data_IF_898910252603
#
_entry.id   IF_898910252603
#
_cell.length_a   1.000
_cell.length_b   1.000
_cell.length_c   1.000
_cell.angle_alpha   90.00
_cell.angle_beta   90.00
_cell.angle_gamma   90.00
#
_symmetry.space_group_name_H-M   'P 1'
#
loop_
_entity.id
_entity.type
_entity.pdbx_description
1 polymer ?
#
# COMPACT_ATOMS: atom_id res chain seq x y z
N UNK A 1 30.90 7.90 -27.57
CA UNK A 1 31.31 5.94 -26.52
C UNK A 1 32.70 6.65 -26.06
N UNK A 2 33.02 7.61 -25.17
CA UNK A 2 33.91 7.47 -24.68
C UNK A 2 34.12 8.55 -22.76
N UNK A 3 32.50 9.08 -22.58
CA UNK A 3 31.98 9.46 -21.69
C UNK A 3 31.12 9.19 -20.29
N UNK A 4 30.81 7.75 -20.81
CA UNK A 4 30.03 6.41 -19.90
C UNK A 4 30.52 6.10 -18.63
N UNK A 5 31.94 5.85 -18.81
CA UNK A 5 32.89 5.15 -17.50
C UNK A 5 32.93 5.86 -16.59
N UNK A 6 32.72 7.03 -16.16
CA UNK A 6 32.96 8.11 -14.87
C UNK A 6 31.95 7.99 -13.92
N UNK A 7 30.59 7.72 -14.39
CA UNK A 7 29.68 7.34 -13.41
C UNK A 7 29.43 6.54 -11.97
N UNK A 8 30.23 5.23 -12.45
CA UNK A 8 29.66 4.58 -11.54
C UNK A 8 30.87 3.63 -10.70
N UNK A 9 31.88 4.79 -10.10
CA UNK A 9 32.68 4.62 -9.51
C UNK A 9 31.91 5.72 -7.90
N UNK A 10 31.67 6.08 -7.68
CA UNK A 10 31.04 6.97 -5.95
C UNK A 10 30.08 6.06 -5.40
N UNK A 11 29.46 5.04 -5.79
CA UNK A 11 28.22 4.65 -4.88
C UNK A 11 28.61 3.34 -4.04
N UNK A 12 30.07 3.02 -3.69
CA UNK A 12 31.16 1.94 -2.95
C UNK A 12 32.12 2.53 -2.24
N UNK A 13 31.13 3.38 -1.17
CA UNK A 13 32.04 3.60 -0.27
C UNK A 13 30.96 3.95 0.93
N UNK A 14 30.62 3.12 1.95
CA UNK A 14 30.69 3.20 3.53
C UNK A 14 29.92 2.50 4.09
N UNK A 15 30.31 1.11 4.49
CA UNK A 15 29.94 0.21 5.82
C UNK A 15 31.26 -0.40 6.25
N UNK A 16 31.44 0.09 7.32
CA UNK A 16 32.73 -0.41 8.02
C UNK A 16 32.70 0.33 9.10
N UNK A 17 31.72 -0.22 10.36
CA UNK A 17 31.75 0.61 12.03
C UNK A 17 31.88 -1.02 12.43
N UNK A 18 33.89 -0.97 12.72
CA UNK A 18 33.78 -1.84 13.62
C UNK A 18 34.01 -1.97 15.51
N UNK A 19 33.38 -2.79 15.83
CA UNK A 19 33.53 -2.59 17.45
C UNK A 19 34.60 -3.07 18.00
N UNK A 20 35.24 -2.18 18.68
CA UNK A 20 36.52 -2.68 19.26
C UNK A 20 36.05 -2.96 20.57
N UNK A 21 37.22 -3.94 20.86
CA UNK A 21 37.11 -5.07 21.87
C UNK A 21 37.95 -4.35 22.89
N UNK A 22 38.10 -3.74 24.46
CA UNK A 22 38.93 -3.68 25.06
C UNK A 22 38.75 -4.50 26.05
N UNK A 23 39.56 -5.18 26.74
CA UNK A 23 39.65 -6.28 28.48
C UNK A 23 40.23 -4.97 29.17
N UNK A 24 39.34 -5.51 30.06
CA UNK A 24 40.15 -5.02 31.52
C UNK A 24 39.32 -5.72 32.77
N UNK A 25 40.12 -6.64 33.53
CA UNK A 25 39.48 -7.66 34.47
C UNK A 25 39.25 -6.40 35.38
N UNK A 26 38.29 -6.77 36.98
CA UNK A 26 37.86 -6.45 37.98
C UNK A 26 37.23 -7.06 38.66
N UNK A 27 37.55 -7.83 39.82
CA UNK A 27 36.73 -8.20 40.60
C UNK A 27 35.09 -8.48 40.91
N UNK A 28 35.02 -9.51 41.86
CA UNK A 28 33.86 -10.44 42.19
C UNK A 28 33.06 -9.32 43.04
N UNK A 29 31.81 -9.03 42.73
CA UNK A 29 31.08 -8.85 43.96
C UNK A 29 29.73 -9.52 43.21
N UNK A 30 29.34 -10.14 44.13
CA UNK A 30 27.79 -10.92 44.54
C UNK A 30 26.96 -10.44 44.83
N UNK A 31 26.18 -9.91 43.97
CA UNK A 31 24.77 -9.08 44.41
C UNK A 31 23.78 -9.97 43.81
N UNK A 32 22.96 -10.96 43.96
CA UNK A 32 21.88 -11.72 43.60
C UNK A 32 20.32 -10.30 42.60
N UNK A 33 20.97 -10.34 41.45
CA UNK A 33 19.84 -9.24 40.78
C UNK A 33 19.05 -10.52 40.33
N UNK A 34 17.58 -10.70 40.64
CA UNK A 34 16.97 -11.68 39.89
C UNK A 34 16.91 -11.19 38.66
N UNK A 35 16.64 -11.79 37.71
CA UNK A 35 17.27 -11.72 36.40
C UNK A 35 15.67 -11.38 35.98
N UNK A 36 15.05 -10.30 35.99
CA UNK A 36 13.71 -10.06 35.12
C UNK A 36 14.02 -10.68 33.84
N UNK A 37 13.56 -11.13 33.07
CA UNK A 37 13.44 -11.52 32.09
C UNK A 37 12.52 -10.53 31.67
N UNK A 38 12.89 -9.44 31.06
CA UNK A 38 12.49 -8.73 29.98
C UNK A 38 12.53 -9.57 28.77
N UNK A 39 11.44 -9.85 28.62
CA UNK A 39 10.71 -10.73 27.25
C UNK A 39 11.15 -9.44 26.13
N UNK A 40 12.06 -9.26 25.73
CA UNK A 40 12.29 -8.45 24.37
C UNK A 40 11.19 -8.88 23.72
N UNK A 41 10.13 -7.91 23.51
CA UNK A 41 9.39 -8.06 22.39
C UNK A 41 10.07 -7.10 21.49
N UNK A 42 10.62 -8.55 20.11
CA UNK A 42 10.95 -8.34 18.97
C UNK A 42 9.95 -7.43 18.38
N UNK A 43 10.10 -6.17 18.36
CA UNK A 43 9.23 -5.82 17.71
C UNK A 43 9.54 -5.93 16.30
N UNK A 44 8.85 -7.43 15.35
CA UNK A 44 8.76 -7.23 14.47
C UNK A 44 9.01 -6.28 13.59
N UNK A 45 9.33 -5.97 12.35
CA UNK A 45 9.51 -4.91 11.64
C UNK A 45 8.14 -5.23 11.01
N UNK A 46 7.16 -3.86 10.85
CA UNK A 46 5.78 -3.97 10.53
C UNK A 46 5.85 -4.56 8.92
N UNK A 47 4.93 -5.48 8.70
CA UNK A 47 5.23 -6.02 6.97
C UNK A 47 5.11 -5.23 6.02
N UNK A 48 5.33 -5.41 4.74
CA UNK A 48 5.36 -4.32 3.98
C UNK A 48 4.90 -4.78 2.75
N UNK A 49 3.41 -3.96 2.02
CA UNK A 49 3.48 -4.59 0.61
C UNK A 49 4.00 -3.23 -0.31
N UNK A 50 4.33 -3.56 -1.80
CA UNK A 50 5.01 -3.01 -2.53
C UNK A 50 4.09 -2.81 -3.74
N UNK A 51 3.64 -1.30 -3.58
CA UNK A 51 2.37 -0.50 -4.92
C UNK A 51 3.20 -0.12 -6.09
N UNK A 52 2.64 -1.10 -7.20
CA UNK A 52 3.95 -0.62 -8.39
C UNK A 52 3.39 0.27 -9.17
N UNK A 53 3.93 1.31 -9.47
CA UNK A 53 3.38 2.24 -11.15
C UNK A 53 2.89 1.95 -11.82
N UNK A 54 1.41 2.14 -12.07
CA UNK A 54 1.09 2.02 -13.44
C UNK A 54 1.36 2.62 -14.15
N UNK A 55 1.71 2.45 -16.14
CA UNK A 55 1.64 3.17 -16.79
C UNK A 55 0.37 3.31 -17.85
N UNK A 56 -0.49 2.52 -16.96
CA UNK A 56 -1.85 3.06 -17.86
C UNK A 56 -2.77 2.32 -17.33
N UNK A 57 -3.78 2.56 -16.47
CA UNK A 57 -4.63 2.53 -15.14
C UNK A 57 -5.67 1.44 -16.04
N UNK A 58 -5.62 0.60 -14.74
CA UNK A 58 -6.40 -0.77 -14.99
C UNK A 58 -7.76 -0.30 -15.13
N UNK A 59 -8.86 -0.84 -15.66
CA UNK A 59 -10.50 -0.73 -16.14
C UNK A 59 -10.77 -1.36 -14.97
N UNK A 60 -11.36 -0.66 -14.04
CA UNK A 60 -12.18 -0.70 -12.45
C UNK A 60 -13.59 -1.80 -12.93
N UNK A 61 -13.51 -3.03 -13.56
CA UNK A 61 -14.98 -4.13 -13.79
C UNK A 61 -15.11 -5.42 -12.91
N UNK A 62 -13.65 -5.62 -11.80
CA UNK A 62 -13.96 -6.16 -11.10
C UNK A 62 -13.32 -7.79 -11.34
N UNK A 63 -12.51 -7.85 -12.83
CA UNK A 63 -12.03 -8.44 -13.87
C UNK A 63 -10.11 -8.16 -14.23
N UNK A 64 -9.80 -8.97 -12.95
CA UNK A 64 -8.14 -8.62 -12.56
C UNK A 64 -6.98 -9.07 -13.78
N UNK A 65 -7.99 -9.35 -14.67
CA UNK A 65 -6.57 -9.80 -15.92
C UNK A 65 -5.62 -8.72 -16.56
N UNK A 66 -5.97 -7.68 -15.98
CA UNK A 66 -5.27 -6.55 -16.69
C UNK A 66 -4.45 -5.97 -15.59
N UNK A 67 -4.27 -6.29 -14.43
CA UNK A 67 -3.59 -6.58 -13.20
C UNK A 67 -1.92 -7.07 -13.57
N UNK A 68 -1.00 -6.71 -13.69
CA UNK A 68 0.11 -7.24 -13.61
C UNK A 68 0.83 -7.97 -12.26
N UNK A 69 1.50 -9.11 -12.74
CA UNK A 69 1.96 -9.73 -11.43
C UNK A 69 2.88 -8.77 -11.00
N UNK A 70 3.02 -8.86 -9.47
CA UNK A 70 3.99 -8.09 -8.46
C UNK A 70 3.61 -8.59 -7.07
N UNK A 71 4.37 -8.19 -6.24
CA UNK A 71 4.15 -8.11 -4.81
C UNK A 71 2.66 -7.91 -4.14
N UNK A 72 2.27 -9.46 -3.25
CA UNK A 72 1.05 -9.62 -2.45
C UNK A 72 1.23 -9.78 -1.81
N UNK A 73 0.02 -9.73 -0.76
CA UNK A 73 -0.78 -10.73 0.38
C UNK A 73 -1.38 -11.35 -0.17
N UNK A 74 -0.94 -12.54 0.83
CA UNK A 74 -2.32 -13.84 1.34
C UNK A 74 -2.46 -13.80 2.44
N UNK A 75 -4.00 -13.20 2.96
CA UNK A 75 -4.80 -13.28 4.04
C UNK A 75 -5.44 -14.47 4.12
N UNK A 76 -5.08 -15.14 5.43
CA UNK A 76 -6.11 -16.08 5.59
C UNK A 76 -5.79 -16.30 6.81
N UNK A 77 -6.75 -17.16 7.95
CA UNK A 77 -6.56 -17.40 9.30
C UNK A 77 -5.28 -17.97 9.73
N UNK A 78 -4.21 -18.30 8.79
CA UNK A 78 -2.53 -18.81 9.41
C UNK A 78 -1.60 -17.14 8.93
N UNK A 79 -2.18 -16.08 8.05
CA UNK A 79 -1.11 -14.94 7.92
C UNK A 79 -1.57 -13.69 8.52
N UNK A 80 -2.88 -13.99 8.75
CA UNK A 80 -3.84 -12.90 9.48
C UNK A 80 -2.40 -12.35 10.73
N UNK A 81 -2.24 -11.15 11.01
CA UNK A 81 -1.97 -10.97 12.66
C UNK A 81 -3.04 -11.00 13.81
N UNK A 82 -4.12 -10.52 13.54
CA UNK A 82 -4.94 -10.77 14.41
C UNK A 82 -6.64 -11.75 13.97
N UNK A 83 -7.39 -12.69 14.44
CA UNK A 83 -8.42 -12.68 13.75
C UNK A 83 -9.48 -12.69 15.15
N UNK A 84 -10.58 -13.39 14.47
CA UNK A 84 -12.38 -13.05 15.54
C UNK A 84 -12.74 -14.46 14.13
N UNK A 85 -13.27 -15.03 15.12
CA UNK A 85 -14.83 -15.87 14.66
C UNK A 85 -13.66 -17.68 14.47
N UNK A 86 -14.87 -18.03 14.21
CA UNK A 86 -14.70 -19.56 13.36
C UNK A 86 -14.20 -19.26 11.17
N UNK A 87 -13.23 -19.49 11.59
CA UNK A 87 -12.74 -19.87 10.09
C UNK A 87 -12.15 -21.27 9.69
N UNK A 88 -12.85 -22.52 9.17
CA UNK A 88 -12.51 -23.55 8.99
C UNK A 88 -11.71 -24.04 8.22
N UNK A 89 -11.02 -23.13 7.35
CA UNK A 89 -10.17 -23.52 6.07
C UNK A 89 -9.70 -22.22 5.15
N UNK A 90 -8.38 -21.84 4.60
CA UNK A 90 -8.53 -20.75 3.51
C UNK A 90 -9.58 -20.78 2.54
N UNK A 91 -10.16 -21.85 1.67
CA UNK A 91 -11.17 -21.78 1.05
C UNK A 91 -12.61 -21.43 1.72
N UNK A 92 -13.07 -21.43 3.17
CA UNK A 92 -13.60 -20.24 4.22
C UNK A 92 -14.00 -19.08 3.95
N UNK A 93 -12.62 -18.25 4.38
CA UNK A 93 -12.21 -17.30 4.57
C UNK A 93 -10.34 -16.95 3.84
N UNK A 94 -10.40 -16.00 2.30
CA UNK A 94 -9.08 -16.01 2.36
C UNK A 94 -9.13 -14.74 1.81
N UNK A 95 -7.92 -13.91 1.19
CA UNK A 95 -7.94 -12.62 0.22
C UNK A 95 -6.46 -12.70 -0.21
N UNK A 96 -6.04 -12.68 -1.65
CA UNK A 96 -5.10 -12.18 -2.34
C UNK A 96 -5.30 -10.67 -2.37
N UNK A 97 -4.65 -9.93 -2.18
CA UNK A 97 -4.14 -8.72 -2.32
C UNK A 97 -3.38 -7.77 -3.04
N UNK A 98 -3.10 -6.84 -4.08
CA UNK A 98 -2.39 -6.67 -5.08
C UNK A 98 -2.68 -4.81 -4.67
N UNK A 99 -1.95 -4.14 -4.94
CA UNK A 99 -1.79 -2.51 -5.26
C UNK A 99 -1.08 -2.49 -6.29
N UNK A 100 -1.48 -1.20 -6.66
CA UNK A 100 -0.80 -0.42 -7.87
C UNK A 100 -1.31 1.43 -7.95
N UNK A 101 -0.16 2.08 -8.46
CA UNK A 101 -0.56 3.76 -8.39
C UNK A 101 -0.14 4.04 -9.65
N UNK A 102 -0.78 5.04 -9.93
CA UNK A 102 -1.09 6.19 -10.82
C UNK A 102 -0.54 7.66 -10.06
N UNK A 103 -0.23 8.68 -10.86
CA UNK A 103 -0.12 9.71 -10.68
C UNK A 103 -1.31 10.49 -10.05
N UNK A 104 -2.33 10.13 -9.84
CA UNK A 104 -3.76 9.96 -9.52
C UNK A 104 -4.53 9.73 -8.86
N UNK A 105 -3.97 8.31 -8.81
CA UNK A 105 -4.64 7.37 -8.23
C UNK A 105 -3.93 6.05 -7.74
N UNK A 106 -4.71 5.41 -6.06
CA UNK A 106 -4.44 4.35 -5.66
C UNK A 106 -4.94 3.25 -6.06
N UNK A 107 -4.31 1.97 -6.60
CA UNK A 107 -5.55 0.81 -6.71
C UNK A 107 -5.30 -0.16 -5.98
N UNK A 108 -6.22 -1.19 -6.09
CA UNK A 108 -6.11 -2.42 -4.99
C UNK A 108 -6.76 -3.43 -5.97
N UNK A 109 -6.74 -4.60 -5.87
CA UNK A 109 -7.32 -5.46 -6.63
C UNK A 109 -6.88 -6.72 -5.78
N UNK A 110 -8.42 -6.99 -5.20
CA UNK A 110 -8.72 -8.24 -4.31
C UNK A 110 -9.53 -9.50 -4.36
N UNK A 111 -8.54 -10.44 -4.55
CA UNK A 111 -9.40 -11.47 -4.84
C UNK A 111 -9.80 -12.54 -3.92
N UNK A 112 -11.25 -12.54 -3.15
CA UNK A 112 -11.76 -13.41 -2.43
C UNK A 112 -12.26 -14.77 -2.26
N UNK A 113 -11.65 -15.57 -1.74
CA UNK A 113 -12.50 -16.83 -1.89
C UNK A 113 -13.34 -16.88 -0.06
N UNK A 114 -14.48 -17.39 -0.35
CA UNK A 114 -15.94 -17.19 0.22
C UNK A 114 -16.88 -18.56 -0.39
N UNK A 115 -17.41 -19.20 0.79
CA UNK A 115 -18.23 -20.49 0.51
C UNK A 115 -19.84 -19.74 0.94
N UNK A 116 -19.94 -18.73 1.52
CA UNK A 116 -21.54 -18.18 1.76
C UNK A 116 -21.11 -16.89 1.27
N UNK A 117 -21.48 -16.16 0.71
CA UNK A 117 -22.17 -14.76 0.47
C UNK A 117 -23.45 -14.35 0.89
N UNK A 118 -23.42 -13.47 2.16
CA UNK A 118 -24.26 -12.83 2.64
C UNK A 118 -23.98 -11.25 2.82
N UNK A 119 -24.90 -10.32 2.01
CA UNK A 119 -25.05 -9.29 1.88
C UNK A 119 -26.55 -8.53 2.26
N UNK A 120 -27.35 -8.26 3.37
CA UNK A 120 -28.52 -8.73 3.77
C UNK A 120 -29.09 -7.96 4.98
N UNK A 121 -27.65 -7.25 5.99
CA UNK A 121 -27.79 -6.42 7.18
C UNK A 121 -28.45 -5.26 7.39
N UNK A 122 -28.83 -4.81 8.30
CA UNK A 122 -28.80 -3.53 7.99
C UNK A 122 -28.26 -2.06 7.95
N UNK A 123 -26.75 -2.75 8.79
CA UNK A 123 -25.45 -2.25 8.86
C UNK A 123 -24.53 -2.96 7.78
N UNK A 124 -24.82 -2.77 5.81
CA UNK A 124 -23.98 -3.39 5.28
C UNK A 124 -22.52 -3.35 5.43
N UNK A 125 -21.89 -2.47 6.54
CA UNK A 125 -20.09 -2.32 6.05
C UNK A 125 -19.94 -3.54 7.46
N UNK A 126 -20.93 -3.95 7.96
CA UNK A 126 -20.31 -5.48 8.84
C UNK A 126 -21.05 -6.74 8.08
N UNK A 127 -21.31 -6.72 6.88
CA UNK A 127 -21.50 -8.18 5.92
C UNK A 127 -20.43 -8.17 5.72
N UNK A 128 -20.19 -9.25 4.06
CA UNK A 128 -18.66 -9.54 3.70
C UNK A 128 -18.52 -8.67 2.94
N UNK A 129 -17.39 -8.28 2.81
CA UNK A 129 -16.03 -6.96 2.40
C UNK A 129 -14.93 -7.42 2.42
N UNK A 130 -14.31 -6.17 2.36
CA UNK A 130 -12.80 -6.08 2.50
C UNK A 130 -12.90 -4.57 3.32
N UNK A 131 -12.03 -4.39 4.37
CA UNK A 131 -11.79 -3.29 4.67
C UNK A 131 -10.12 -2.76 4.40
N UNK A 132 -9.94 -1.71 3.32
CA UNK A 132 -9.10 -1.31 3.24
C UNK A 132 -8.64 0.12 4.13
N UNK A 133 -7.53 -0.21 5.38
CA UNK A 133 -7.16 0.73 6.24
C UNK A 133 -5.89 1.38 5.49
N UNK A 134 -5.80 2.61 5.74
CA UNK A 134 -4.80 3.67 5.06
C UNK A 134 -4.57 5.07 6.30
N UNK A 135 -3.33 5.19 6.72
CA UNK A 135 -2.70 6.12 7.16
C UNK A 135 -1.58 6.95 6.31
N UNK A 136 -2.13 7.96 5.18
CA UNK A 136 -1.98 8.36 4.18
C UNK A 136 0.03 9.31 4.22
N UNK A 137 -0.43 10.46 5.46
CA UNK A 137 0.81 10.50 5.47
C UNK A 137 2.03 9.81 6.54
N UNK A 138 1.02 8.33 6.94
CA UNK A 138 2.32 7.26 7.60
C UNK A 138 2.32 8.38 8.75
N UNK A 139 1.67 9.05 9.69
CA UNK A 139 2.57 9.99 10.54
C UNK A 139 2.20 9.39 11.97
N UNK A 140 1.08 8.12 12.09
CA UNK A 140 0.98 7.18 12.80
C UNK A 140 -0.17 8.38 13.89
N UNK A 141 -0.69 8.73 13.15
CA UNK A 141 -2.11 9.71 14.17
C UNK A 141 -2.96 9.27 13.32
N UNK A 142 -3.95 8.83 14.56
CA UNK A 142 -5.48 8.24 13.72
C UNK A 142 -6.14 9.67 13.53
N UNK A 143 -7.04 9.22 12.70
CA UNK A 143 -8.43 10.32 12.19
C UNK A 143 -8.00 11.10 11.57
N UNK A 144 -7.05 11.92 10.77
CA UNK A 144 -6.86 12.77 10.40
C UNK A 144 -7.54 12.63 8.69
N UNK A 145 -7.25 14.22 8.13
CA UNK A 145 -7.97 14.01 7.00
C UNK A 145 -7.24 13.33 5.82
N UNK A 146 -6.16 12.49 6.02
CA UNK A 146 -5.29 11.25 4.97
C UNK A 146 -5.92 10.07 5.24
N UNK A 147 -6.04 9.82 6.86
CA UNK A 147 -6.81 8.37 6.97
C UNK A 147 -7.66 8.04 6.83
N UNK A 148 -7.79 6.50 6.34
CA UNK A 148 -8.85 6.79 5.84
C UNK A 148 -9.28 4.73 6.13
N UNK A 149 -10.52 4.46 6.09
CA UNK A 149 -11.17 3.00 6.55
C UNK A 149 -12.02 2.86 5.58
N UNK A 150 -11.83 2.42 4.11
CA UNK A 150 -12.75 2.13 3.39
C UNK A 150 -13.43 0.44 3.50
N UNK A 151 -14.16 0.58 3.98
CA UNK A 151 -15.22 -0.45 3.43
C UNK A 151 -15.75 -1.06 2.28
N UNK A 152 -15.47 -1.37 1.48
CA UNK A 152 -15.92 -2.27 0.08
C UNK A 152 -16.71 -3.77 0.72
N UNK A 153 -18.36 -3.93 0.61
CA UNK A 153 -18.84 -4.98 0.60
C UNK A 153 -19.02 -5.28 -0.51
N UNK A 154 -19.15 -6.65 -0.78
CA UNK A 154 -19.28 -7.62 -1.59
C UNK A 154 -20.55 -7.69 -2.40
N UNK A 155 -21.59 -6.63 -2.06
CA UNK A 155 -22.58 -6.16 -2.84
C UNK A 155 -22.01 -4.83 -3.87
N UNK A 156 -20.77 -4.52 -3.59
CA UNK A 156 -20.36 -3.08 -4.46
C UNK A 156 -20.38 -1.83 -3.41
N UNK A 157 -21.38 -1.73 -2.34
CA UNK A 157 -21.98 -0.77 -1.58
C UNK A 157 -20.29 -0.42 -0.64
N UNK A 158 -19.95 1.05 -0.49
CA UNK A 158 -19.03 1.76 -0.31
C UNK A 158 -18.54 2.85 0.74
N UNK A 159 -18.31 2.77 1.88
CA UNK A 159 -18.37 3.45 3.11
C UNK A 159 -16.55 4.20 3.67
N UNK A 160 -16.88 4.99 3.92
CA UNK A 160 -15.24 5.29 4.55
C UNK A 160 -15.62 5.92 5.87
N UNK A 161 -15.41 5.18 6.89
CA UNK A 161 -15.27 5.49 8.37
C UNK A 161 -17.27 5.04 8.73
N UNK A 162 -17.40 3.82 8.19
CA UNK A 162 -18.91 3.39 8.22
C UNK A 162 -19.76 4.26 7.81
N UNK A 163 -19.28 5.33 7.03
CA UNK A 163 -20.44 6.58 6.11
C UNK A 163 -20.59 6.08 5.01
N UNK A 164 -21.57 6.02 4.23
CA UNK A 164 -21.30 6.23 2.49
C UNK A 164 -21.03 6.72 1.82
N UNK A 165 -19.97 6.59 0.73
CA UNK A 165 -19.36 7.50 0.20
C UNK A 165 -19.50 7.38 -1.56
N UNK A 166 -18.88 8.18 -2.44
CA UNK A 166 -19.00 7.92 -3.66
C UNK A 166 -17.49 8.13 -4.43
N UNK A 167 -16.77 9.10 -3.21
CA UNK A 167 -15.63 9.82 -3.72
C UNK A 167 -14.35 8.43 -3.97
N UNK A 168 -14.44 7.24 -3.97
CA UNK A 168 -13.93 6.12 -4.66
C UNK A 168 -14.63 5.57 -5.60
N UNK A 169 -13.92 4.63 -6.60
CA UNK A 169 -14.41 3.55 -7.51
C UNK A 169 -14.11 2.72 -7.55
N UNK A 170 -15.31 1.73 -7.16
CA UNK A 170 -14.92 0.83 -6.68
C UNK A 170 -16.12 -0.51 -7.67
N UNK A 171 -15.67 -1.89 -7.82
CA UNK A 171 -16.41 -3.02 -9.06
C UNK A 171 -16.39 -3.74 -8.29
N UNK A 172 -17.41 -5.26 -8.42
CA UNK A 172 -17.19 -6.41 -7.41
C UNK A 172 -17.36 -7.51 -8.45
N UNK A 173 -17.21 -8.09 -8.54
CA UNK A 173 -17.25 -9.33 -10.09
C UNK A 173 -17.44 -10.90 -8.85
N UNK A 174 -18.32 -11.26 -8.77
CA UNK A 174 -18.57 -12.53 -8.33
C UNK A 174 -18.81 -13.61 -9.46
N UNK A 175 -18.20 -14.87 -8.59
CA UNK A 175 -18.47 -16.11 -8.83
C UNK A 175 -18.17 -17.26 -7.74
N UNK A 176 -18.17 -18.71 -8.64
CA UNK A 176 -18.72 -19.81 -7.61
C UNK A 176 -17.44 -19.99 -6.69
N UNK A 177 -17.75 -19.35 -5.37
CA UNK A 177 -16.67 -19.64 -4.02
C UNK A 177 -16.29 -18.57 -4.02
N UNK A 178 -16.28 -17.14 -4.41
CA UNK A 178 -16.00 -16.01 -3.98
C UNK A 178 -16.06 -14.66 -4.91
N UNK A 179 -15.41 -14.15 -4.76
CA UNK A 179 -15.38 -12.95 -5.65
C UNK A 179 -13.87 -11.88 -5.93
N UNK A 180 -14.17 -11.13 -6.65
CA UNK A 180 -13.07 -9.94 -6.57
C UNK A 180 -13.38 -8.40 -6.38
N UNK A 181 -12.40 -8.14 -6.05
CA UNK A 181 -12.71 -6.65 -5.79
C UNK A 181 -11.99 -5.79 -7.05
N UNK A 182 -12.04 -4.93 -7.52
CA UNK A 182 -11.08 -3.61 -7.84
C UNK A 182 -11.36 -2.07 -7.65
N UNK A 183 -10.80 -1.78 -6.66
CA UNK A 183 -11.02 -0.09 -5.95
C UNK A 183 -10.22 0.96 -6.65
N UNK A 184 -10.40 2.16 -7.03
CA UNK A 184 -9.56 2.83 -7.44
C UNK A 184 -10.19 4.41 -6.20
N UNK A 185 -9.22 4.67 -5.46
CA UNK A 185 -8.50 5.54 -4.53
C UNK A 185 -8.15 6.82 -5.35
N UNK A 186 -8.52 8.04 -5.04
CA UNK A 186 -7.92 9.41 -5.52
C UNK A 186 -6.96 9.78 -4.90
N UNK A 187 -5.94 9.40 -5.06
CA UNK A 187 -4.46 9.88 -4.53
C UNK A 187 -4.63 11.26 -3.45
N UNK A 188 -5.47 12.32 -4.34
CA UNK A 188 -5.46 13.82 -3.51
C UNK A 188 -6.60 13.29 -1.96
N UNK A 189 -7.37 12.42 -1.52
CA UNK A 189 -7.51 11.87 -0.08
C UNK A 189 -6.37 11.49 0.54
N UNK A 190 -5.96 11.17 0.23
CA UNK A 190 -4.43 10.34 1.01
C UNK A 190 -3.46 11.06 1.26
N UNK A 191 -2.82 11.93 -0.15
CA UNK A 191 -1.70 12.64 0.30
C UNK A 191 -1.59 14.42 -0.31
N UNK A 192 -1.15 15.08 -0.06
CA UNK A 192 -0.96 16.06 -0.69
C UNK A 192 0.17 16.06 -2.05
N UNK A 193 -0.47 15.92 -3.32
CA UNK A 193 0.33 15.97 -4.27
C UNK A 193 0.71 14.74 -4.86
N UNK A 194 1.96 14.60 -5.54
CA UNK A 194 2.31 13.29 -6.52
C UNK A 194 3.05 12.22 -6.13
N UNK A 195 2.76 11.02 -5.30
CA UNK A 195 3.98 10.47 -4.77
C UNK A 195 5.08 10.18 -5.76
N UNK A 196 5.94 9.37 -5.16
CA UNK A 196 7.44 9.19 -5.92
C UNK A 196 7.60 7.55 -5.13
N UNK A 197 8.73 6.80 -6.19
CA UNK A 197 8.65 5.88 -6.02
C UNK A 197 9.92 6.07 -4.18
N UNK A 198 9.29 5.45 -3.50
CA UNK A 198 10.01 5.50 -1.93
C UNK A 198 9.10 5.93 -0.93
N UNK A 199 7.98 6.60 -1.72
CA UNK A 199 6.64 6.98 -0.55
C UNK A 199 6.18 6.00 -0.28
N UNK A 200 5.90 6.00 1.82
CA UNK A 200 5.56 5.18 2.41
C UNK A 200 4.00 5.33 2.97
N UNK A 201 3.03 4.68 2.76
CA UNK A 201 1.68 4.90 3.49
C UNK A 201 1.60 3.85 4.73
N UNK A 202 0.55 4.28 6.14
CA UNK A 202 0.48 3.22 6.83
C UNK A 202 -0.89 2.42 6.19
N UNK A 203 -0.81 0.57 5.87
CA UNK A 203 -1.47 0.54 5.67
C UNK A 203 -2.05 -0.81 6.24
N UNK A 204 -3.13 -1.02 6.36
CA UNK A 204 -3.81 -3.11 6.93
C UNK A 204 -4.90 -2.93 5.81
N UNK A 205 -5.34 -3.93 5.43
CA UNK A 205 -6.31 -4.74 5.20
C UNK A 205 -7.47 -5.59 6.13
N UNK A 206 -8.32 -5.65 6.56
CA UNK A 206 -9.63 -6.60 7.04
C UNK A 206 -10.36 -7.24 6.24
N UNK A 207 -10.60 -8.41 6.35
CA UNK A 207 -11.37 -9.67 5.31
C UNK A 207 -12.81 -9.63 6.48
N UNK A 208 -13.81 -9.90 6.48
CA UNK A 208 -15.17 -9.79 7.08
C UNK A 208 -15.94 -10.56 6.50
N UNK A 209 -16.87 -11.52 7.51
CA UNK A 209 -17.31 -12.81 6.97
C UNK A 209 -18.48 -13.07 8.04
N UNK A 210 -19.65 -12.97 7.21
CA UNK A 210 -21.30 -12.74 7.56
C UNK A 210 -21.90 -14.01 6.82
N UNK A 211 -22.26 -15.62 7.80
CA UNK A 211 -22.80 -16.51 7.13
C UNK A 211 -24.45 -16.60 7.54
N UNK A 212 -24.75 -16.01 8.38
CA UNK A 212 -26.04 -15.97 8.83
C UNK A 212 -26.98 -14.86 8.89
N UNK A 213 -26.47 -14.07 8.24
CA UNK A 213 -27.13 -12.10 7.99
C UNK A 213 -27.50 -11.62 9.20
N UNK A 214 -26.26 -11.65 10.40
CA UNK A 214 -26.29 -10.93 11.51
C UNK A 214 -25.44 -9.98 11.66
N UNK A 215 -24.33 -10.07 12.73
CA UNK A 215 -23.37 -9.63 12.86
C UNK A 215 -22.34 -10.49 12.45
N UNK A 216 -21.16 -9.97 11.80
CA UNK A 216 -19.83 -10.68 11.28
C UNK A 216 -19.21 -11.95 12.06
N UNK A 217 -19.22 -13.63 11.51
CA UNK A 217 -19.28 -14.27 12.21
C UNK A 217 -17.60 -14.19 12.36
N UNK A 218 -16.80 -13.98 11.21
CA UNK A 218 -15.58 -13.78 11.43
C UNK A 218 -14.62 -12.99 10.45
N UNK A 219 -13.76 -12.52 11.10
CA UNK A 219 -12.74 -11.10 10.81
C UNK A 219 -11.12 -11.27 10.79
N UNK A 220 -10.61 -11.32 10.04
CA UNK A 220 -9.07 -11.59 9.68
C UNK A 220 -8.49 -9.90 9.46
N UNK A 221 -7.30 -9.51 9.89
CA UNK A 221 -6.51 -8.24 9.76
C UNK A 221 -5.29 -8.46 9.12
N UNK A 222 -5.14 -8.01 8.30
CA UNK A 222 -3.38 -8.61 7.76
C UNK A 222 -2.73 -8.25 9.17
N UNK A 223 -2.67 -7.04 9.14
CA UNK A 223 -1.29 -6.45 10.21
C UNK A 223 -1.97 -5.65 11.23
N UNK A 224 -1.76 -5.48 12.79
CA UNK A 224 -2.25 -5.01 13.68
C UNK A 224 -3.52 -5.47 14.10
N UNK A 225 -3.91 -4.90 15.27
CA UNK A 225 -4.70 -5.62 15.95
C UNK A 225 -6.43 -4.88 15.59
N UNK A 226 -6.67 -4.00 14.72
CA UNK A 226 -7.54 -2.83 14.28
C UNK A 226 -7.10 -2.47 12.71
N UNK A 227 -8.33 -2.38 12.27
CA UNK A 227 -8.51 -1.46 10.67
C UNK A 227 -8.72 -0.13 10.81
N UNK A 228 -8.96 0.51 12.07
CA UNK A 228 -9.49 1.51 12.44
C UNK A 228 -9.01 2.40 13.86
N UNK A 229 -8.60 2.76 13.80
CA UNK A 229 -7.89 4.04 15.07
C UNK A 229 -6.64 3.50 15.32
N UNK A 230 -5.74 2.40 14.65
CA UNK A 230 -4.10 2.45 15.95
C UNK A 230 -3.37 2.15 14.04
N UNK A 231 -3.30 3.58 13.75
CA UNK A 231 -2.18 3.57 12.23
C UNK A 231 -0.98 3.10 12.79
N UNK A 232 -0.47 3.39 14.25
CA UNK A 232 0.97 3.11 14.68
C UNK A 232 1.04 1.45 14.64
N UNK A 233 0.06 0.44 14.90
CA UNK A 233 0.03 -0.85 14.26
C UNK A 233 0.32 -1.16 12.89
N UNK A 234 -0.45 -0.54 12.02
CA UNK A 234 -0.70 -1.00 10.72
C UNK A 234 1.01 -1.18 9.86
N UNK A 235 0.82 -1.87 8.82
CA UNK A 235 2.28 -2.16 7.64
C UNK A 235 2.23 -1.44 7.28
N UNK A 236 3.29 -1.91 5.84
CA UNK A 236 3.80 -0.36 5.08
C UNK A 236 2.73 -0.37 3.53
N UNK A 237 2.76 0.53 3.16
CA UNK A 237 2.38 0.03 1.61
C UNK A 237 3.46 0.96 0.71
N UNK A 238 4.59 0.52 0.20
CA UNK A 238 5.75 1.06 -0.01
C UNK A 238 5.72 1.63 -1.87
N UNK A 239 5.33 2.63 -2.01
CA UNK A 239 5.85 3.25 -3.79
C UNK A 239 6.43 2.64 -4.77
N UNK A 240 6.82 2.23 -5.59
CA UNK A 240 7.29 1.33 -6.45
C UNK A 240 7.29 1.65 -7.48
N UNK A 241 8.65 2.17 -8.50
CA UNK A 241 8.37 1.88 -9.96
C UNK A 241 9.21 0.82 -10.88
N UNK A 242 8.98 0.36 -11.78
CA UNK A 242 10.13 -0.41 -12.54
C UNK A 242 10.67 0.89 -12.75
N UNK A 243 12.07 0.38 -12.71
CA UNK A 243 13.46 0.93 -12.99
C UNK A 243 13.26 1.43 -14.87
N UNK A 244 12.48 0.30 -15.76
CA UNK A 244 12.54 0.27 -16.62
C UNK A 244 11.99 1.30 -17.17
N UNK A 245 10.30 1.93 -16.54
CA UNK A 245 9.36 2.55 -17.21
C UNK A 245 9.89 3.84 -16.75
N UNK A 246 10.56 4.13 -15.30
CA UNK A 246 11.29 5.10 -15.25
C UNK A 246 12.50 5.87 -16.04
N UNK A 247 12.79 5.29 -16.74
CA UNK A 247 14.14 5.43 -17.36
C UNK A 247 13.38 5.93 -19.04
N UNK A 248 11.98 5.07 -19.11
CA UNK A 248 11.60 5.50 -20.69
C UNK A 248 10.98 7.05 -20.25
N UNK A 249 10.57 7.29 -19.23
CA UNK A 249 9.95 8.53 -18.84
C UNK A 249 10.43 9.22 -18.69
N UNK A 250 11.83 9.64 -18.15
CA UNK A 250 12.98 10.13 -17.98
C UNK A 250 13.48 10.46 -19.46
N UNK A 251 13.97 9.53 -20.37
CA UNK A 251 14.16 9.73 -21.75
C UNK A 251 13.33 10.69 -22.60
N UNK A 252 11.82 10.54 -22.63
CA UNK A 252 11.11 11.02 -23.06
C UNK A 252 10.80 12.36 -22.90
N UNK A 253 10.74 13.08 -21.24
CA UNK A 253 10.90 14.41 -20.85
C UNK A 253 12.25 14.62 -21.41
N UNK A 254 13.68 14.42 -21.50
CA UNK A 254 14.86 14.88 -21.83
C UNK A 254 14.35 15.24 -23.90
N UNK A 255 13.14 14.34 -24.59
CA UNK A 255 13.09 14.91 -25.74
C UNK A 255 12.26 15.81 -25.51
N UNK A 256 11.25 16.43 -25.15
CA UNK A 256 10.08 17.50 -24.82
C UNK A 256 11.02 18.63 -24.58
N UNK A 257 11.85 18.51 -23.46
CA UNK A 257 12.67 19.55 -22.98
C UNK A 257 13.71 20.33 -24.06
N UNK A 258 14.15 19.02 -24.87
CA UNK A 258 15.03 19.58 -26.29
C UNK A 258 14.25 20.04 -27.25
N UNK A 259 13.11 19.70 -27.63
CA UNK A 259 12.28 19.91 -28.40
C UNK A 259 11.84 22.22 -27.82
N UNK A 260 11.39 21.35 -26.88
CA UNK A 260 10.92 22.93 -26.08
C UNK A 260 12.17 24.54 -25.94
N UNK A 261 13.58 23.35 -26.21
CA UNK A 261 14.53 24.35 -26.40
C UNK A 261 14.88 24.71 -27.54
N UNK A 262 14.94 24.14 -28.65
CA UNK A 262 14.79 24.73 -30.46
C UNK A 262 13.57 25.18 -30.09
N UNK A 263 12.20 25.22 -29.98
CA UNK A 263 11.91 26.65 -29.60
C UNK A 263 11.67 27.87 -29.61
N UNK A 264 12.53 28.07 -28.36
CA UNK A 264 12.97 28.94 -27.49
C UNK A 264 14.11 29.80 -28.22
N UNK A 265 14.47 29.07 -28.99
CA UNK A 265 15.91 29.56 -29.62
C UNK A 265 15.34 29.80 -30.69
N UNK A 266 14.00 29.56 -31.63
CA UNK A 266 13.92 30.06 -32.92
C UNK A 266 13.31 31.23 -32.28
N UNK A 267 12.31 31.42 -31.12
CA UNK A 267 11.64 32.62 -30.88
C UNK A 267 12.50 33.98 -30.35
N UNK A 268 13.80 33.36 -29.72
CA UNK A 268 14.95 34.23 -29.58
C UNK A 268 15.34 34.99 -30.90
N UNK A 269 15.75 33.86 -31.82
CA UNK A 269 16.32 34.19 -33.02
C UNK A 269 15.31 35.12 -34.09
N UNK A 270 13.91 35.35 -33.78
CA UNK A 270 12.71 35.84 -34.32
C UNK A 270 12.89 37.81 -33.78
N UNK A 271 13.57 37.38 -32.36
CA UNK A 271 13.36 38.83 -31.81
C UNK A 271 14.90 39.32 -31.67
N UNK A 272 15.59 38.87 -32.34
CA UNK A 272 17.54 39.29 -32.49
C UNK A 272 16.91 40.11 -33.81
N UNK A 273 16.40 39.23 -34.59
CA UNK A 273 16.09 39.73 -36.26
C UNK A 273 15.07 41.01 -36.35
N UNK A 274 14.63 41.85 -34.83
CA UNK A 274 13.63 43.29 -35.23
C UNK A 274 14.53 44.45 -35.19
N UNK A 275 14.29 45.53 -35.56
CA UNK A 275 14.74 46.89 -35.82
C UNK A 275 14.57 47.23 -33.90
N UNK A 276 16.00 47.79 -32.86
CA UNK A 276 15.21 48.20 -31.97
C UNK A 276 14.36 48.81 -32.24
N UNK A 277 13.26 49.50 -31.15
CA UNK A 277 12.44 50.38 -30.96
C UNK A 277 12.97 51.99 -30.86
#
# INVERSE_FOLDING_TARGET
>A
MKRIILILLIVMGTVAIGIRVLGASAGRALLGMSSVRTSSFQVSSARSLQSMRFLSAPIVDGDLSDWLAGDRINLDRYTAFSYSGNIDSPADLSAIIRSAWDEQTLYFAIEVNDDVRVTDGPDLWRDDGVEVALDGLNDKNAWGEDDHQYSIVADGSTFDRSVPITSIVASVLTYEGGYSIEVAIPMAELIPGVPISGTVMGFTVGLRDDDDGGDWDAYLIWEGTNTSGAPEEFGSLVFTERLEDRIDALEARIIQLEQKLDELLQILSEFEGLPPP
#
